data_IF_375879363967
#
_entry.id   IF_375879363967
#
_cell.length_a   1.000
_cell.length_b   1.000
_cell.length_c   1.000
_cell.angle_alpha   90.00
_cell.angle_beta   90.00
_cell.angle_gamma   90.00
#
_symmetry.space_group_name_H-M   'P 1'
#
loop_
_entity.id
_entity.type
_entity.pdbx_description
1 polymer ?
#
# COMPACT_ATOMS: atom_id res chain seq x y z
N UNK A 1 -10.00 -0.66 -7.92
CA UNK A 1 -9.46 0.21 -7.04
C UNK A 1 -8.17 -1.30 -6.67
N UNK A 2 -6.79 -0.63 -6.43
CA UNK A 2 -5.95 -0.99 -5.66
C UNK A 2 -5.43 -0.37 -4.75
N UNK A 3 -5.11 -0.33 -3.51
CA UNK A 3 -4.44 0.27 -2.35
C UNK A 3 -3.43 -0.17 -2.08
N UNK A 4 -2.09 0.54 -2.25
CA UNK A 4 -1.01 0.16 -1.62
C UNK A 4 -0.52 0.52 0.47
N UNK A 5 -0.26 -0.32 0.80
CA UNK A 5 -0.22 -0.10 2.37
C UNK A 5 0.38 -0.97 2.88
N UNK A 6 1.06 -0.43 4.28
CA UNK A 6 1.30 -1.63 5.14
C UNK A 6 0.46 -1.50 6.27
N UNK A 7 0.06 -2.90 6.83
CA UNK A 7 -0.53 -3.16 8.32
C UNK A 7 0.01 -4.03 9.21
N UNK A 8 0.27 -3.75 10.19
CA UNK A 8 1.24 -4.74 11.06
C UNK A 8 0.26 -5.66 11.82
N UNK A 9 -0.94 -6.04 11.98
CA UNK A 9 -2.10 -7.37 11.75
C UNK A 9 -1.55 -7.75 10.92
N UNK A 10 -1.31 -7.67 9.60
CA UNK A 10 -1.37 -8.71 8.18
C UNK A 10 -0.06 -8.72 7.58
N UNK A 11 0.03 -9.80 6.70
CA UNK A 11 1.26 -10.35 5.98
C UNK A 11 1.11 -9.55 4.27
N UNK A 12 0.21 -8.62 4.36
CA UNK A 12 -0.38 -8.29 3.17
C UNK A 12 0.02 -6.44 3.10
N UNK A 13 0.55 -6.27 1.80
CA UNK A 13 0.76 -4.98 0.98
C UNK A 13 0.27 -4.18 0.08
N UNK A 14 -1.35 -4.76 -0.50
CA UNK A 14 -1.78 -4.79 -1.04
C UNK A 14 -3.77 -5.11 -0.97
N UNK A 15 -4.22 -4.26 -1.32
CA UNK A 15 -5.78 -4.54 -0.97
C UNK A 15 -6.38 -4.05 -2.46
N UNK A 16 -7.66 -4.69 -2.23
CA UNK A 16 -8.82 -4.33 -3.94
C UNK A 16 -9.54 -4.61 -3.39
N UNK A 17 -10.21 -3.21 -3.84
CA UNK A 17 -11.81 -3.03 -3.87
C UNK A 17 -12.11 -2.65 -4.72
N UNK A 18 -13.65 -3.28 -5.27
CA UNK A 18 -14.83 -2.69 -6.40
C UNK A 18 -14.55 -0.55 -6.66
N UNK A 19 -14.76 -0.19 -7.29
CA UNK A 19 -15.47 1.05 -8.03
C UNK A 19 -16.11 1.84 -7.00
N UNK A 20 -17.81 1.01 -7.27
CA UNK A 20 -18.44 1.13 -6.98
C UNK A 20 -18.95 1.08 -5.42
N UNK A 21 -18.07 0.53 -4.67
CA UNK A 21 -18.37 0.00 -3.26
C UNK A 21 -17.82 1.38 -2.57
N UNK A 22 -18.93 1.80 -1.91
CA UNK A 22 -18.85 2.97 -0.91
C UNK A 22 -18.38 2.64 0.32
N UNK A 23 -18.08 1.71 0.75
CA UNK A 23 -17.58 0.94 1.97
C UNK A 23 -16.26 1.63 2.67
N UNK A 24 -16.25 1.34 4.03
CA UNK A 24 -15.16 2.31 4.54
C UNK A 24 -14.01 1.15 4.32
N UNK A 25 -14.38 -0.24 4.22
CA UNK A 25 -13.40 -1.14 3.82
C UNK A 25 -12.50 -1.21 2.91
N UNK A 26 -10.92 -1.66 2.74
CA UNK A 26 -9.88 -2.02 1.73
C UNK A 26 -10.20 -2.87 0.55
N UNK A 27 -11.37 -3.47 0.98
CA UNK A 27 -11.73 -4.97 0.09
C UNK A 27 -11.19 -5.98 0.54
N UNK A 28 -10.74 -6.96 -0.46
CA UNK A 28 -10.00 -8.16 -0.67
C UNK A 28 -8.37 -7.55 -0.32
N UNK A 29 -7.19 -8.65 0.36
CA UNK A 29 -6.47 -8.59 0.58
C UNK A 29 -6.23 -9.32 -0.93
N UNK A 30 -4.94 -9.01 -1.52
CA UNK A 30 -4.66 -9.50 -3.09
C UNK A 30 -2.80 -9.19 -3.30
N UNK A 31 -1.92 -8.56 -2.60
CA UNK A 31 -0.75 -8.87 -2.38
C UNK A 31 -0.18 -9.23 -1.10
N UNK A 32 0.10 -10.22 -1.10
CA UNK A 32 0.74 -10.96 0.14
C UNK A 32 2.21 -11.24 0.26
N UNK A 33 2.94 -11.92 1.41
CA UNK A 33 4.63 -12.19 1.34
C UNK A 33 4.75 -13.63 0.05
N UNK A 34 3.40 -13.96 -0.03
CA UNK A 34 3.77 -15.53 -0.76
C UNK A 34 3.14 -15.24 -2.19
N UNK A 35 2.74 -13.83 -2.73
CA UNK A 35 2.00 -13.82 -3.71
C UNK A 35 1.19 -12.71 -4.57
N UNK A 36 0.67 -12.72 -5.32
CA UNK A 36 -0.41 -11.85 -6.19
C UNK A 36 -1.74 -12.64 -6.32
N UNK A 37 -2.87 -11.99 -6.01
CA UNK A 37 -4.11 -12.77 -6.28
C UNK A 37 -4.97 -11.72 -6.74
N UNK A 38 -4.55 -10.02 -7.06
CA UNK A 38 -5.18 -9.30 -7.82
C UNK A 38 -5.93 -9.80 -9.16
N UNK A 39 -7.10 -9.02 -9.96
CA UNK A 39 -7.76 -9.26 -11.04
C UNK A 39 -6.94 -9.07 -12.33
N UNK A 40 -5.60 -7.78 -12.00
CA UNK A 40 -4.85 -7.74 -13.17
C UNK A 40 -3.46 -8.75 -12.85
N UNK A 41 -2.69 -8.99 -13.92
CA UNK A 41 -1.63 -9.45 -14.12
C UNK A 41 -0.46 -9.12 -13.71
N UNK A 42 0.91 -8.61 -12.76
CA UNK A 42 1.62 -8.33 -12.50
C UNK A 42 2.93 -9.26 -13.22
N UNK A 43 4.15 -8.59 -13.28
CA UNK A 43 5.22 -8.97 -13.16
C UNK A 43 5.76 -9.24 -12.21
N UNK A 44 6.20 -10.51 -12.12
CA UNK A 44 7.27 -11.36 -10.89
C UNK A 44 8.16 -10.56 -10.43
N UNK A 45 9.00 -9.81 -10.55
CA UNK A 45 9.83 -8.43 -10.33
C UNK A 45 9.03 -7.75 -9.55
N UNK A 46 7.25 -7.13 -9.51
CA UNK A 46 7.02 -6.25 -9.01
C UNK A 46 6.26 -6.61 -7.33
N UNK A 47 6.10 -7.94 -7.84
CA UNK A 47 5.65 -9.10 -6.81
C UNK A 47 6.60 -8.85 -5.89
N UNK A 48 7.82 -9.66 -6.62
CA UNK A 48 9.05 -9.53 -5.25
C UNK A 48 9.24 -8.37 -4.40
N UNK A 49 9.51 -7.35 -5.67
CA UNK A 49 10.15 -6.26 -4.53
C UNK A 49 9.18 -5.63 -3.53
N UNK A 50 7.40 -5.50 -3.52
CA UNK A 50 6.75 -5.22 -3.09
C UNK A 50 6.93 -6.75 -1.83
N UNK A 51 6.93 -7.81 -1.61
CA UNK A 51 6.51 -8.88 -0.70
C UNK A 51 8.24 -8.38 0.08
N UNK A 52 9.64 -8.26 -0.63
CA UNK A 52 10.31 -7.52 0.20
C UNK A 52 10.24 -6.49 0.52
N UNK A 53 10.00 -5.75 0.31
CA UNK A 53 9.02 -4.29 0.90
C UNK A 53 8.63 -4.90 2.26
N UNK A 54 7.03 -5.33 2.67
CA UNK A 54 6.96 -5.71 3.49
C UNK A 54 7.55 -6.64 4.49
N UNK A 55 8.34 -7.76 3.96
CA UNK A 55 8.98 -8.03 5.23
C UNK A 55 10.04 -7.13 5.85
N UNK A 56 10.41 -6.60 5.03
CA UNK A 56 11.68 -5.72 5.69
C UNK A 56 10.62 -4.74 6.65
N UNK A 57 9.59 -4.19 6.77
CA UNK A 57 8.96 -3.79 7.71
C UNK A 57 8.12 -4.55 8.51
N UNK A 58 8.31 -5.73 8.47
CA UNK A 58 7.48 -6.63 9.33
C UNK A 58 8.66 -7.69 10.50
N UNK A 59 9.75 -6.77 9.91
CA UNK A 59 11.39 -7.41 10.76
C UNK A 59 11.62 -6.25 10.94
N UNK A 60 10.92 -4.89 11.38
CA UNK A 60 11.80 -4.10 12.21
C UNK A 60 10.93 -4.13 13.71
N UNK A 61 10.06 -5.12 14.23
CA UNK A 61 9.62 -5.00 15.32
C UNK A 61 9.62 -3.37 16.02
N UNK A 62 8.23 -3.09 15.01
CA UNK A 62 7.68 -1.84 15.73
C UNK A 62 6.38 -1.98 16.61
N UNK A 63 6.75 -2.86 17.61
CA UNK A 63 5.18 -3.05 18.84
C UNK A 63 6.62 -2.53 19.69
N UNK A 64 8.04 -2.44 19.67
CA UNK A 64 8.91 -0.91 20.50
C UNK A 64 8.07 -0.20 20.33
N UNK A 65 7.79 1.28 20.83
CA UNK A 65 7.84 2.24 21.15
C UNK A 65 9.20 2.95 20.76
N UNK A 66 9.93 2.65 21.49
CA UNK A 66 11.73 3.20 20.82
C UNK A 66 12.37 2.80 19.27
N UNK A 67 11.82 2.02 19.04
CA UNK A 67 11.78 1.16 17.02
C UNK A 67 10.94 2.14 16.39
N UNK A 68 9.72 2.67 16.66
CA UNK A 68 8.69 2.91 15.88
C UNK A 68 9.64 4.80 15.68
N UNK A 69 9.87 5.71 16.57
CA UNK A 69 10.50 6.53 16.76
C UNK A 69 11.85 6.59 15.94
N UNK A 70 12.35 5.40 15.78
CA UNK A 70 13.94 5.36 15.36
C UNK A 70 14.08 4.81 13.47
N UNK A 71 12.22 4.32 13.49
CA UNK A 71 12.14 3.23 11.79
C UNK A 71 12.58 4.55 10.80
N UNK A 72 12.99 4.83 9.71
CA UNK A 72 13.32 5.50 8.92
C UNK A 72 11.77 5.31 7.96
N UNK A 73 10.94 5.98 8.36
CA UNK A 73 9.44 6.14 8.14
C UNK A 73 9.65 6.84 6.07
N UNK A 74 10.53 7.26 5.90
CA UNK A 74 10.32 8.53 4.67
C UNK A 74 10.96 7.44 3.79
N UNK A 75 12.12 5.98 4.37
CA UNK A 75 12.78 5.46 2.79
C UNK A 75 11.65 4.42 2.86
N UNK A 76 10.82 4.12 3.67
CA UNK A 76 9.54 3.36 3.60
C UNK A 76 8.39 3.86 2.72
N UNK A 77 8.29 5.15 2.93
CA UNK A 77 7.24 5.75 2.08
C UNK A 77 7.71 5.89 0.30
N UNK A 78 8.79 6.23 0.19
CA UNK A 78 9.94 6.89 -0.84
C UNK A 78 9.43 5.01 -1.71
N UNK A 79 9.34 4.22 -0.92
CA UNK A 79 9.90 2.75 -1.67
C UNK A 79 8.65 2.40 -1.89
N UNK A 80 7.30 2.75 -0.98
CA UNK A 80 6.13 2.21 -1.23
C UNK A 80 5.35 2.67 -2.68
N UNK A 81 5.82 4.00 -2.51
CA UNK A 81 5.24 4.90 -3.50
C UNK A 81 5.98 4.42 -4.85
N UNK A 82 7.04 4.09 -5.41
CA UNK A 82 7.45 3.70 -6.39
C UNK A 82 7.23 2.13 -6.41
N UNK A 83 7.09 1.50 -5.82
CA UNK A 83 5.80 0.26 -5.76
C UNK A 83 4.73 0.75 -6.71
N UNK A 84 3.73 1.79 -6.33
CA UNK A 84 2.33 1.95 -6.55
C UNK A 84 2.20 2.51 -7.91
N UNK A 85 3.64 3.17 -8.20
CA UNK A 85 4.12 3.88 -9.22
C UNK A 85 3.73 2.77 -10.64
N UNK A 86 4.92 1.58 -10.45
CA UNK A 86 5.22 0.45 -11.02
C UNK A 86 3.65 -0.16 -11.58
N UNK A 87 2.84 -0.44 -10.18
CA UNK A 87 1.86 -1.38 -10.36
C UNK A 87 1.02 -0.19 -11.18
N UNK A 88 0.81 0.97 -11.46
CA UNK A 88 -0.30 1.39 -11.57
C UNK A 88 0.14 1.76 -13.38
N UNK A 89 1.81 1.77 -13.44
CA UNK A 89 2.30 1.62 -15.40
C UNK A 89 2.06 -0.35 -16.04
N UNK A 90 1.82 -1.00 -15.39
CA UNK A 90 1.60 -2.19 -15.53
C UNK A 90 -0.14 -2.54 -15.69
N UNK A 91 -0.80 -2.18 -14.71
CA UNK A 91 -2.31 -2.00 -14.95
C UNK A 91 -3.15 -1.30 -15.60
N UNK A 92 -2.16 0.25 -16.17
CA UNK A 92 -2.75 0.80 -16.72
C UNK A 92 -3.88 1.94 -16.41
N UNK A 93 -4.34 1.54 -17.23
CA UNK A 93 -6.00 2.38 -17.24
C UNK A 93 -7.22 2.32 -16.12
N UNK A 94 -7.19 0.66 -16.32
CA UNK A 94 -7.68 -0.23 -15.69
C UNK A 94 -8.72 -0.24 -14.40
N UNK A 95 -7.70 0.40 -13.70
CA UNK A 95 -7.87 0.77 -12.02
C UNK A 95 -6.96 1.38 -11.97
N UNK A 96 -7.67 2.53 -11.02
CA UNK A 96 -6.98 3.21 -9.90
C UNK A 96 -5.95 2.62 -9.17
N UNK A 97 -5.06 3.26 -8.82
CA UNK A 97 -3.95 2.77 -7.54
C UNK A 97 -3.80 4.27 -6.35
N UNK A 98 -3.73 3.78 -5.41
CA UNK A 98 -3.35 4.48 -4.29
C UNK A 98 -2.62 3.81 -3.36
N UNK A 99 -1.54 4.79 -2.78
CA UNK A 99 -0.88 4.98 -2.02
C UNK A 99 -1.30 5.10 -0.38
N UNK A 100 -1.22 4.63 0.79
CA UNK A 100 -1.61 4.79 2.03
C UNK A 100 -0.05 4.83 3.62
N UNK A 101 -0.01 5.58 4.03
CA UNK A 101 0.73 5.32 4.73
C UNK A 101 0.69 3.98 5.72
N UNK A 102 1.49 3.41 6.60
CA UNK A 102 1.26 2.28 7.40
C UNK A 102 0.87 3.19 8.60
N UNK A 103 -0.44 2.11 9.34
CA UNK A 103 -0.91 2.11 10.64
C UNK A 103 -0.34 2.61 11.81
N UNK A 104 0.87 2.31 11.86
CA UNK A 104 1.88 2.59 12.74
C UNK A 104 3.11 4.20 12.39
N UNK A 105 2.92 4.31 11.39
CA UNK A 105 3.56 5.56 11.10
C UNK A 105 3.26 6.71 11.88
N UNK A 106 4.11 7.53 12.66
CA UNK A 106 3.89 8.37 13.86
C UNK A 106 2.66 9.66 12.84
N UNK A 107 2.82 9.80 11.56
CA UNK A 107 2.56 10.80 10.89
C UNK A 107 1.22 10.43 10.00
N UNK A 108 0.88 8.69 10.47
CA UNK A 108 -0.58 8.27 10.07
C UNK A 108 -1.82 9.13 10.12
N UNK A 109 -2.68 9.66 8.84
CA UNK A 109 -4.10 10.27 8.70
C UNK A 109 -4.58 9.30 8.04
N UNK A 110 -5.79 8.66 8.80
CA UNK A 110 -6.74 7.53 8.20
C UNK A 110 -7.19 8.01 7.10
N UNK A 111 -8.04 9.60 7.30
CA UNK A 111 -8.42 10.37 6.07
C UNK A 111 -7.60 10.60 4.67
N UNK A 112 -5.82 10.37 4.90
CA UNK A 112 -5.22 10.77 3.59
C UNK A 112 -4.20 9.80 2.86
N UNK A 113 -4.03 10.28 2.53
CA UNK A 113 -3.20 9.08 0.87
C UNK A 113 -2.92 9.92 -0.04
N UNK A 114 -2.61 8.85 -0.89
CA UNK A 114 -1.60 9.63 -2.43
C UNK A 114 -2.65 8.75 -3.67
N UNK A 115 -2.68 9.10 -4.64
CA UNK A 115 -3.80 8.72 -5.40
C UNK A 115 -2.43 8.62 -6.74
N UNK A 116 -2.10 7.51 -7.59
CA UNK A 116 -1.13 7.51 -8.50
C UNK A 116 -1.97 7.29 -10.14
N UNK A 117 -1.59 8.59 -10.43
CA UNK A 117 -2.22 9.02 -11.94
C UNK A 117 -1.38 7.88 -12.76
N UNK A 118 -1.70 7.66 -14.46
CA UNK A 118 -1.20 6.82 -15.29
C UNK A 118 0.15 7.77 -15.73
N UNK A 119 -0.43 8.80 -15.62
CA UNK A 119 1.47 9.45 -15.80
C UNK A 119 2.75 9.23 -14.41
N UNK A 120 2.06 8.53 -13.67
CA UNK A 120 3.13 8.75 -12.20
C UNK A 120 3.16 9.66 -11.82
N UNK A 121 1.77 10.48 -11.72
CA UNK A 121 1.87 11.78 -11.22
C UNK A 121 1.50 11.04 -9.52
N UNK A 122 1.87 11.62 -8.12
CA UNK A 122 1.18 11.37 -6.96
C UNK A 122 0.68 12.62 -6.56
N UNK A 123 -0.68 12.39 -6.46
CA UNK A 123 -1.75 13.37 -5.81
C UNK A 123 -2.06 13.22 -4.76
N UNK A 124 -1.61 13.56 -3.89
CA UNK A 124 -3.13 13.95 -2.48
C UNK A 124 -4.35 14.11 -2.70
N UNK A 125 -4.88 13.12 -1.73
CA UNK A 125 -5.88 12.93 -1.54
C UNK A 125 -5.93 12.99 -0.21
N UNK A 126 -7.55 13.95 0.00
CA UNK A 126 -8.30 14.00 1.29
C UNK A 126 -9.77 13.35 1.03
N UNK A 127 -10.28 12.72 2.60
CA UNK A 127 -11.44 11.53 2.91
C UNK A 127 -11.11 10.08 2.26
N UNK A 128 -9.90 9.75 2.00
CA UNK A 128 -9.77 8.12 2.33
C UNK A 128 -10.56 7.63 3.52
N UNK A 129 -11.22 6.86 3.59
CA UNK A 129 -12.20 6.03 3.89
C UNK A 129 -11.90 4.78 4.60
N UNK A 130 -10.61 4.86 5.10
CA UNK A 130 -9.69 3.59 5.70
C UNK A 130 -10.26 2.85 7.19
N UNK A 131 -10.47 1.61 6.69
CA UNK A 131 -10.78 0.54 7.38
C UNK A 131 -10.11 -0.33 7.19
N UNK A 132 -9.03 -1.30 7.71
CA UNK A 132 -8.50 -2.30 7.21
C UNK A 132 -9.83 -3.54 8.22
N UNK A 133 -10.07 -4.57 7.75
CA UNK A 133 -10.91 -5.60 7.75
C UNK A 133 -10.32 -6.59 8.71
#
# INVERSE_FOLDING_TARGET
MYTISLDTGTDTWAWMKDANDESRYLGSAVGESDGWYGQHEISHELMQNASMWLLGFLRSKLDDEANVDGFDWDSLHRYGIELAKRLKAEIGETADVRYVKASKDPSYNREEGFEITYEGVVLPISRLQWCPV
#
